data_IF_945445771028
#
_entry.id   IF_945445771028
#
_cell.length_a   1.000
_cell.length_b   1.000
_cell.length_c   1.000
_cell.angle_alpha   90.00
_cell.angle_beta   90.00
_cell.angle_gamma   90.00
#
_symmetry.space_group_name_H-M   'P 1'
#
loop_
_entity.id
_entity.type
_entity.pdbx_description
1 polymer ?
#
# COMPACT_ATOMS: atom_id res chain seq x y z
N UNK A 1 -9.29 2.27 -1.78
CA UNK A 1 -9.34 0.65 -1.13
C UNK A 1 -8.76 0.84 0.32
N UNK A 2 -9.02 1.08 1.65
CA UNK A 2 -9.15 1.62 2.62
C UNK A 2 -8.82 0.38 3.63
N UNK A 3 -7.30 0.00 3.86
CA UNK A 3 -7.21 -0.87 5.32
C UNK A 3 -7.53 -0.02 6.18
N UNK A 4 -8.24 -0.20 7.28
CA UNK A 4 -8.42 0.64 8.56
C UNK A 4 -7.38 0.00 9.57
N UNK A 5 -6.46 -1.11 9.52
CA UNK A 5 -6.01 -1.58 10.68
C UNK A 5 -4.44 -1.10 10.27
N UNK A 6 -4.44 -0.43 8.98
CA UNK A 6 -2.58 0.04 8.80
C UNK A 6 -2.22 1.06 10.09
N UNK A 7 -1.05 1.03 10.25
CA UNK A 7 -0.45 1.39 11.38
C UNK A 7 0.24 0.79 12.91
N UNK A 8 -0.63 -0.19 12.97
CA UNK A 8 -0.25 -0.84 13.77
C UNK A 8 -1.18 -0.71 15.42
N UNK A 9 -1.13 -1.31 16.85
CA UNK A 9 -1.98 -1.19 17.91
C UNK A 9 -2.03 0.43 18.16
N UNK A 10 -0.59 0.83 18.28
CA UNK A 10 -0.14 1.89 18.74
C UNK A 10 -1.40 3.86 18.12
N UNK A 11 -1.79 3.15 16.95
CA UNK A 11 -2.56 4.10 16.34
C UNK A 11 -4.57 3.53 16.22
N UNK A 12 -4.54 4.30 17.58
CA UNK A 12 -6.02 4.88 17.64
C UNK A 12 -6.32 5.83 16.67
N UNK A 13 -6.07 6.15 15.47
CA UNK A 13 -6.34 7.41 14.47
C UNK A 13 -7.18 6.73 13.74
N UNK A 14 -8.46 7.57 13.87
CA UNK A 14 -9.48 7.01 12.70
C UNK A 14 -9.21 7.66 11.20
N UNK A 15 -8.30 6.65 10.27
CA UNK A 15 -8.25 6.90 9.56
C UNK A 15 -8.85 6.73 8.06
N UNK A 16 -10.28 6.31 8.67
CA UNK A 16 -11.67 6.11 8.15
C UNK A 16 -12.28 7.60 8.22
N UNK A 17 -12.64 7.98 9.21
CA UNK A 17 -13.26 9.55 8.92
C UNK A 17 -12.23 9.93 8.49
N UNK A 18 -10.81 10.52 8.22
CA UNK A 18 -9.79 11.14 7.70
C UNK A 18 -9.88 10.81 6.34
N UNK A 19 -9.58 9.55 5.60
CA UNK A 19 -9.60 9.29 4.10
C UNK A 19 -11.38 9.43 3.79
N UNK A 20 -12.18 9.61 4.48
CA UNK A 20 -13.20 9.87 4.06
C UNK A 20 -13.38 11.35 3.81
N UNK A 21 -12.84 11.76 5.25
CA UNK A 21 -13.14 13.41 4.91
C UNK A 21 -12.17 14.66 3.90
N UNK A 22 -11.44 13.48 3.15
CA UNK A 22 -10.59 13.66 2.05
C UNK A 22 -10.98 13.37 0.97
N UNK A 23 -11.25 12.16 0.87
CA UNK A 23 -11.96 11.35 -0.60
C UNK A 23 -13.76 11.85 -0.81
N UNK A 24 -14.17 12.29 -0.82
CA UNK A 24 -15.68 12.71 -0.32
C UNK A 24 -16.50 12.06 -1.34
N UNK A 25 -15.95 12.80 -2.81
CA UNK A 25 -16.29 11.91 -3.87
C UNK A 25 -16.10 10.76 -4.55
N UNK A 26 -15.27 10.03 -3.62
CA UNK A 26 -15.32 8.50 -4.53
C UNK A 26 -15.55 7.39 -3.25
N UNK A 27 -16.11 6.52 -4.08
CA UNK A 27 -16.39 5.34 -3.63
C UNK A 27 -15.36 4.58 -2.84
N UNK A 28 -15.73 4.23 -0.78
CA UNK A 28 -14.17 3.51 -0.38
C UNK A 28 -14.95 2.04 0.09
N UNK A 29 -14.35 1.43 -0.44
CA UNK A 29 -13.87 0.29 0.20
C UNK A 29 -13.14 -0.52 0.95
N UNK A 30 -13.69 -0.66 2.53
CA UNK A 30 -12.92 -0.94 3.49
C UNK A 30 -12.50 -3.06 3.24
N UNK A 31 -11.03 -2.68 3.23
CA UNK A 31 -10.75 -4.36 3.27
C UNK A 31 -10.49 -4.74 4.70
N UNK A 32 -11.36 -5.98 4.75
CA UNK A 32 -11.80 -6.53 6.26
C UNK A 32 -11.37 -7.72 6.59
N UNK A 33 -10.36 -8.06 5.55
CA UNK A 33 -9.30 -9.20 5.12
C UNK A 33 -8.28 -9.28 4.77
N UNK A 34 -6.93 -9.66 5.32
CA UNK A 34 -5.57 -10.19 4.51
C UNK A 34 -6.32 -10.69 3.47
N UNK A 35 -5.23 -10.19 2.13
CA UNK A 35 -5.92 -10.34 0.37
C UNK A 35 -7.00 -9.63 -0.40
N UNK A 36 -7.48 -9.45 0.33
CA UNK A 36 -8.89 -9.18 -0.07
C UNK A 36 -8.76 -7.99 -1.00
N UNK A 37 -7.73 -6.95 -0.41
CA UNK A 37 -7.27 -5.65 -1.18
C UNK A 37 -7.21 -6.03 -3.13
N UNK A 38 -6.64 -7.30 -2.90
CA UNK A 38 -6.33 -7.73 -4.54
C UNK A 38 -7.47 -7.98 -5.01
N UNK A 39 -8.25 -8.43 -5.00
CA UNK A 39 -9.92 -8.74 -5.20
C UNK A 39 -10.58 -7.50 -5.35
N UNK A 40 -10.58 -6.83 -4.02
CA UNK A 40 -11.45 -4.99 -4.31
C UNK A 40 -10.75 -4.43 -5.50
N UNK A 41 -9.88 -4.17 -5.75
CA UNK A 41 -9.12 -3.91 -7.18
C UNK A 41 -9.49 -3.94 -8.15
N UNK A 42 -9.02 -5.08 -8.34
CA UNK A 42 -9.58 -5.68 -9.46
C UNK A 42 -11.07 -5.49 -10.41
N UNK A 43 -11.90 -5.76 -9.14
CA UNK A 43 -13.29 -5.78 -8.91
C UNK A 43 -13.74 -4.41 -9.93
N UNK A 44 -13.19 -3.26 -9.06
CA UNK A 44 -12.94 -1.84 -9.15
C UNK A 44 -12.75 -1.37 -11.10
N UNK A 45 -11.34 -2.13 -11.10
CA UNK A 45 -11.57 -1.88 -12.44
C UNK A 45 -12.50 -2.36 -13.86
N UNK A 46 -12.99 -3.49 -13.15
CA UNK A 46 -13.78 -4.34 -14.16
C UNK A 46 -15.42 -3.65 -14.11
N UNK A 47 -15.21 -2.85 -12.86
CA UNK A 47 -16.41 -1.87 -13.22
C UNK A 47 -16.19 -0.87 -13.57
N UNK A 48 -15.12 -0.48 -14.31
CA UNK A 48 -14.76 0.82 -15.12
C UNK A 48 -14.24 1.98 -14.49
N UNK A 49 -13.36 1.92 -12.96
CA UNK A 49 -12.74 2.69 -12.20
C UNK A 49 -11.15 2.75 -12.80
N UNK A 50 -10.52 4.04 -13.36
CA UNK A 50 -9.41 3.98 -14.22
C UNK A 50 -8.03 4.30 -13.23
N UNK A 51 -8.61 4.81 -11.84
CA UNK A 51 -8.15 5.61 -10.68
C UNK A 51 -8.38 4.37 -9.52
N UNK A 52 -7.59 3.69 -9.04
CA UNK A 52 -7.39 2.91 -7.62
C UNK A 52 -6.55 3.39 -6.52
N UNK A 53 -7.28 3.93 -5.40
CA UNK A 53 -6.29 4.39 -4.27
C UNK A 53 -6.32 3.53 -3.19
N UNK A 54 -4.96 3.18 -3.19
CA UNK A 54 -4.69 2.66 -2.30
C UNK A 54 -4.45 3.49 -0.42
N UNK A 55 -4.84 3.40 0.16
CA UNK A 55 -5.13 4.13 1.95
C UNK A 55 -4.36 2.81 2.63
N UNK A 56 -3.54 2.67 3.35
CA UNK A 56 -2.48 2.08 3.80
C UNK A 56 -1.47 1.29 3.74
N UNK A 57 -0.27 0.87 4.15
CA UNK A 57 0.86 0.83 4.05
C UNK A 57 1.49 0.38 2.70
N UNK A 58 2.64 -0.26 2.59
CA UNK A 58 3.28 -0.85 1.83
C UNK A 58 2.48 -2.25 1.05
N UNK A 59 2.40 -3.29 1.84
CA UNK A 59 1.37 -3.97 1.75
C UNK A 59 -0.17 -4.19 0.78
N UNK A 60 -0.77 -3.11 1.37
CA UNK A 60 -1.85 -2.81 1.48
C UNK A 60 -1.76 -2.19 -0.89
N UNK A 61 -0.90 -1.42 -0.93
CA UNK A 61 -0.22 -0.70 -1.75
C UNK A 61 0.29 -2.04 -3.10
N UNK A 62 0.64 -3.16 -2.55
CA UNK A 62 1.60 -3.87 -3.27
C UNK A 62 0.21 -5.20 -3.47
N UNK A 63 -1.10 -5.15 -2.77
CA UNK A 63 -2.15 -5.88 -2.98
C UNK A 63 -2.96 -5.30 -3.94
N UNK A 64 -2.94 -3.69 -4.17
CA UNK A 64 -4.16 -2.78 -4.86
C UNK A 64 -3.08 -2.87 -6.23
N UNK A 65 -1.60 -2.83 -6.32
CA UNK A 65 -1.17 -2.56 -7.46
C UNK A 65 -1.00 -4.08 -8.33
N UNK A 66 -1.52 -5.04 -7.53
CA UNK A 66 -1.08 -6.69 -8.36
C UNK A 66 -2.93 -6.79 -8.77
N UNK A 67 -3.86 -5.88 -7.91
CA UNK A 67 -5.66 -5.94 -8.87
C UNK A 67 -5.30 -5.59 -9.63
N UNK A 68 -4.36 -4.46 -10.12
CA UNK A 68 -4.72 -3.53 -11.29
C UNK A 68 -3.72 -4.14 -12.38
N UNK A 69 -2.95 -5.34 -11.95
CA UNK A 69 -1.92 -4.86 -13.05
C UNK A 69 -2.11 -5.60 -14.51
N UNK A 70 -1.45 -5.30 -15.81
CA UNK A 70 -1.87 -5.38 -16.78
C UNK A 70 -3.27 -4.45 -17.25
N UNK A 71 -3.51 -3.97 -16.53
CA UNK A 71 -4.66 -2.74 -16.79
C UNK A 71 -4.11 -1.01 -16.94
N UNK A 72 -4.93 -0.29 -17.78
CA UNK A 72 -4.71 0.93 -17.54
C UNK A 72 -5.38 1.83 -16.49
N UNK A 73 -5.56 1.40 -15.04
CA UNK A 73 -5.45 1.74 -14.08
C UNK A 73 -4.60 2.51 -13.50
N UNK A 74 -4.68 3.77 -12.84
CA UNK A 74 -3.39 4.11 -12.84
C UNK A 74 -3.70 4.30 -10.84
N UNK A 75 -2.52 3.93 -10.10
CA UNK A 75 -2.59 3.77 -8.87
C UNK A 75 -2.07 5.03 -7.88
N UNK A 76 -2.94 5.35 -7.42
CA UNK A 76 -3.05 6.63 -5.92
C UNK A 76 -2.69 5.95 -4.54
N UNK A 77 -2.04 6.61 -4.46
CA UNK A 77 -1.63 6.33 -2.62
C UNK A 77 -1.55 7.23 -1.65
N UNK A 78 -2.36 6.71 -0.48
CA UNK A 78 -2.78 7.73 0.49
C UNK A 78 -1.79 7.12 1.77
N UNK A 79 -0.70 7.16 2.49
CA UNK A 79 -0.13 6.36 3.07
C UNK A 79 0.18 6.39 4.67
N UNK A 80 -1.12 5.02 4.97
CA UNK A 80 -1.27 5.35 6.85
C UNK A 80 -0.37 4.21 7.23
N UNK A 81 0.44 3.66 6.52
CA UNK A 81 1.19 2.55 7.43
C UNK A 81 2.48 3.58 8.22
N UNK A 82 3.47 2.51 8.74
CA UNK A 82 4.26 2.75 9.42
C UNK A 82 5.11 3.74 8.43
N UNK A 83 5.97 2.96 7.96
CA UNK A 83 7.05 3.83 6.92
C UNK A 83 6.24 4.15 5.88
N UNK A 84 5.69 3.39 4.87
CA UNK A 84 5.25 4.00 3.45
C UNK A 84 6.44 4.19 2.59
N UNK A 85 7.20 2.76 2.46
CA UNK A 85 8.68 3.17 1.79
C UNK A 85 8.48 3.78 -0.02
N UNK A 86 7.80 3.11 -0.51
CA UNK A 86 6.93 2.96 -1.53
C UNK A 86 6.73 4.24 -2.08
N UNK A 87 5.66 5.31 -1.06
CA UNK A 87 5.54 6.24 -1.32
C UNK A 87 6.43 7.25 -1.19
N UNK A 88 8.10 6.99 0.11
CA UNK A 88 8.99 7.59 -0.10
C UNK A 88 9.45 8.11 -1.40
N UNK A 89 10.14 6.48 -1.60
CA UNK A 89 10.51 6.54 -3.12
C UNK A 89 10.13 7.31 -4.16
N UNK A 90 8.69 7.30 -4.03
CA UNK A 90 8.08 7.85 -5.56
C UNK A 90 8.16 9.61 -4.85
N UNK A 91 8.36 10.53 -4.26
CA UNK A 91 8.52 11.35 -3.91
C UNK A 91 7.04 12.13 -2.98
N UNK A 92 6.31 11.26 -2.87
CA UNK A 92 5.13 11.81 -2.26
C UNK A 92 5.52 12.05 -0.43
N UNK A 93 4.87 12.89 -0.47
CA UNK A 93 4.72 14.24 1.16
C UNK A 93 3.79 12.46 1.78
N UNK A 94 4.63 11.79 1.98
CA UNK A 94 3.92 10.42 2.57
C UNK A 94 3.23 10.65 4.19
N UNK A 95 3.56 11.85 5.11
CA UNK A 95 3.26 12.27 6.26
C UNK A 95 2.28 13.74 6.17
N UNK A 96 1.81 13.44 5.22
CA UNK A 96 1.03 14.79 4.77
C UNK A 96 -0.67 14.40 3.34
N UNK A 97 -1.62 13.55 3.73
CA UNK A 97 -2.58 12.54 3.43
C UNK A 97 -3.28 13.76 2.56
N UNK A 98 -3.48 14.97 2.47
CA UNK A 98 -4.35 16.09 1.93
C UNK A 98 -3.47 16.12 0.79
N UNK A 99 -2.04 16.61 1.07
CA UNK A 99 -1.16 16.71 -0.40
C UNK A 99 -0.81 15.42 -1.46
N UNK A 100 -0.61 14.26 -0.58
CA UNK A 100 -1.02 13.02 -1.56
C UNK A 100 -2.73 13.11 -2.15
N UNK A 101 -3.32 13.71 -1.89
CA UNK A 101 -4.45 13.17 -2.14
C UNK A 101 -4.56 14.52 -3.51
N UNK A 102 -4.21 15.59 -2.95
CA UNK A 102 -4.33 16.95 -4.01
C UNK A 102 -3.41 16.28 -5.50
N UNK A 103 -2.40 15.49 -5.25
CA UNK A 103 -1.73 14.71 -6.40
C UNK A 103 -2.15 13.98 -7.18
N UNK A 104 -2.90 13.13 -6.14
CA UNK A 104 -4.12 12.40 -7.48
C UNK A 104 -5.02 12.66 -7.93
N UNK A 105 -5.95 13.88 -7.24
CA UNK A 105 -6.75 15.08 -7.94
C UNK A 105 -6.16 15.48 -9.02
N UNK A 106 -5.15 16.24 -8.99
CA UNK A 106 -4.46 17.01 -10.27
C UNK A 106 -4.00 15.98 -11.57
N UNK A 107 -4.28 14.48 -11.10
CA UNK A 107 -4.52 13.67 -11.80
C UNK A 107 -2.78 13.52 -12.82
N UNK A 108 -1.81 14.03 -11.73
CA UNK A 108 -0.03 13.58 -12.55
C UNK A 108 0.37 12.29 -12.48
N UNK A 109 -0.25 11.50 -13.70
CA UNK A 109 -0.05 10.01 -13.62
C UNK A 109 1.94 9.99 -14.17
N UNK A 110 2.76 9.09 -13.78
CA UNK A 110 3.59 8.56 -14.26
C UNK A 110 3.91 6.92 -14.57
N UNK A 111 4.57 6.27 -15.72
CA UNK A 111 4.37 4.77 -15.96
C UNK A 111 5.67 4.77 -14.82
N UNK A 112 5.87 3.88 -13.92
CA UNK A 112 6.65 3.09 -13.42
C UNK A 112 6.59 1.59 -13.19
N UNK A 113 7.75 1.01 -13.54
CA UNK A 113 7.99 -0.49 -13.80
C UNK A 113 7.65 -1.43 -12.44
N UNK A 114 6.39 -2.63 -12.87
CA UNK A 114 6.51 -3.22 -12.62
C UNK A 114 6.35 -4.70 -12.24
N UNK A 115 7.82 -5.17 -11.60
CA UNK A 115 8.37 -6.43 -11.46
C UNK A 115 7.83 -7.70 -11.50
N UNK A 116 7.73 -9.02 -12.24
CA UNK A 116 6.88 -10.18 -11.27
C UNK A 116 8.13 -11.34 -11.08
N UNK A 117 7.65 -12.50 -10.61
CA UNK A 117 8.06 -13.85 -9.84
C UNK A 117 6.81 -14.19 -9.71
N UNK A 118 7.45 -15.27 -10.78
CA UNK A 118 5.89 -16.59 -10.33
C UNK A 118 4.85 -15.87 -10.72
N UNK A 119 3.99 -15.02 -11.72
CA UNK A 119 3.12 -14.60 -11.70
C UNK A 119 2.25 -13.27 -11.07
N UNK A 120 3.41 -13.72 -9.69
CA UNK A 120 3.03 -11.93 -8.86
C UNK A 120 4.15 -10.98 -8.79
N UNK A 121 3.44 -9.72 -8.74
CA UNK A 121 4.32 -8.06 -9.00
C UNK A 121 4.65 -7.98 -7.36
N UNK A 122 5.34 -7.15 -7.45
CA UNK A 122 5.87 -6.54 -6.08
C UNK A 122 6.71 -5.01 -7.03
N UNK A 123 6.03 -4.23 -5.78
CA UNK A 123 6.42 -2.44 -5.97
C UNK A 123 7.56 -2.27 -5.73
N UNK A 124 8.55 -3.27 -4.79
CA UNK A 124 9.90 -2.34 -4.12
C UNK A 124 10.44 -3.89 -4.38
N UNK A 125 10.79 -4.52 -3.52
CA UNK A 125 12.02 -5.88 -3.47
C UNK A 125 11.21 -7.19 -3.50
N UNK A 126 11.99 -7.89 -3.85
CA UNK A 126 11.78 -9.62 -4.09
C UNK A 126 13.58 -9.85 -3.52
N UNK A 127 13.17 -11.19 -2.37
CA UNK A 127 14.71 -11.68 -2.11
C UNK A 127 14.10 -13.44 -2.52
N UNK A 128 15.57 -13.82 -2.36
CA UNK A 128 15.25 -15.44 -2.54
C UNK A 128 16.63 -15.98 -1.54
N UNK A 129 16.46 -16.97 -0.42
CA UNK A 129 17.16 -17.69 -0.10
C UNK A 129 17.58 -17.47 1.66
N UNK A 130 18.15 -17.42 2.05
CA UNK A 130 18.68 -17.51 3.72
C UNK A 130 18.13 -16.18 4.21
N UNK A 131 18.33 -14.83 3.28
CA UNK A 131 18.09 -13.20 3.42
C UNK A 131 16.09 -13.45 3.59
N UNK A 132 15.40 -14.35 2.87
CA UNK A 132 14.06 -14.49 2.38
C UNK A 132 13.71 -15.21 3.44
N UNK A 133 14.49 -16.07 4.20
CA UNK A 133 13.97 -16.90 5.43
C UNK A 133 13.95 -16.19 6.22
N UNK A 134 15.17 -15.44 6.30
CA UNK A 134 15.07 -14.68 7.91
C UNK A 134 13.72 -13.69 7.86
N UNK A 135 13.41 -13.20 6.71
CA UNK A 135 12.56 -12.33 6.58
C UNK A 135 11.00 -13.09 7.09
N UNK A 136 10.76 -14.06 5.90
CA UNK A 136 9.78 -14.66 6.59
C UNK A 136 9.63 -15.21 8.23
N UNK A 137 10.56 -15.75 9.20
CA UNK A 137 10.49 -16.35 10.25
C UNK A 137 10.54 -15.12 11.34
N UNK A 138 10.76 -13.38 10.85
CA UNK A 138 10.59 -12.38 11.47
C UNK A 138 9.00 -12.50 11.74
N UNK A 139 8.62 -12.75 12.58
CA UNK A 139 7.02 -12.85 12.94
C UNK A 139 6.18 -11.80 13.16
N UNK A 140 5.41 -11.15 12.85
CA UNK A 140 4.37 -9.95 13.15
C UNK A 140 4.85 -9.28 14.67
N UNK A 141 5.15 -10.21 15.24
CA UNK A 141 5.85 -9.86 16.77
C UNK A 141 7.19 -9.50 16.91
N UNK A 142 8.10 -9.46 16.70
CA UNK A 142 9.15 -8.66 15.90
C UNK A 142 9.17 -7.62 15.53
N UNK A 143 8.57 -7.47 14.28
CA UNK A 143 8.05 -5.86 13.50
C UNK A 143 7.68 -4.84 14.69
N UNK A 144 6.36 -5.45 15.73
CA UNK A 144 6.33 -4.07 16.39
C UNK A 144 7.06 -3.97 18.07
N UNK A 145 8.36 -4.83 18.18
CA UNK A 145 9.22 -4.78 19.18
C UNK A 145 10.30 -3.53 18.76
N UNK A 146 10.84 -3.93 17.55
CA UNK A 146 11.92 -3.05 16.83
C UNK A 146 12.11 -2.00 15.88
N UNK A 147 10.25 -1.55 15.49
CA UNK A 147 10.41 -0.32 14.77
C UNK A 147 10.85 -0.79 13.15
N UNK A 148 11.43 0.11 12.53
CA UNK A 148 12.21 0.39 11.32
C UNK A 148 13.48 0.26 11.11
N UNK A 149 14.17 -0.16 12.23
CA UNK A 149 15.10 -1.15 12.04
C UNK A 149 15.14 -2.78 12.05
N UNK A 150 14.45 -3.36 11.87
CA UNK A 150 14.24 -4.72 12.17
C UNK A 150 14.29 -5.32 10.73
N UNK A 151 14.53 -4.41 9.43
CA UNK A 151 15.08 -4.83 8.33
C UNK A 151 16.18 -4.34 8.09
N UNK A 152 17.31 -3.79 9.03
CA UNK A 152 18.41 -3.88 9.09
C UNK A 152 19.18 -5.02 9.72
N UNK A 153 18.34 -5.34 10.89
CA UNK A 153 18.85 -6.49 11.72
C UNK A 153 18.85 -8.05 10.76
N UNK A 154 18.35 -8.86 9.42
CA UNK A 154 18.13 -9.23 8.82
C UNK A 154 19.40 -9.54 8.01
N UNK A 155 20.36 -8.46 7.89
CA UNK A 155 21.49 -8.45 7.34
C UNK A 155 22.89 -8.40 7.90
N UNK A 156 22.96 -9.25 9.14
CA UNK A 156 23.61 -9.37 9.85
C UNK A 156 23.93 -11.04 10.23
#
# INVERSE_FOLDING_TARGET
MLNPVAGGPETLRDWQERVESIAQNCPIRVIAHPGEAEALARNAVEEGFVRIVAAGGDGTVNHVANGIAGTNAALGLLPLGTVNVFAMELGLPAHNLQGCWSIIEDGNVRLVDLPSANGKHFVQLAGVGLDAQVVKETSLAFKRSFGPLSYLISAA
#
